data_IF_831245662013
#
_entry.id   IF_831245662013
#
_cell.length_a   1.000
_cell.length_b   1.000
_cell.length_c   1.000
_cell.angle_alpha   90.00
_cell.angle_beta   90.00
_cell.angle_gamma   90.00
#
_symmetry.space_group_name_H-M   'P 1'
#
loop_
_entity.id
_entity.type
_entity.pdbx_description
1 polymer ?
#
# COMPACT_ATOMS: atom_id res chain seq x y z
N UNK A 1 -3.49 -13.11 6.90
CA UNK A 1 -3.54 -12.14 8.59
C UNK A 1 -1.95 -12.01 8.66
N UNK A 2 -1.57 -10.59 8.55
CA UNK A 2 -0.23 -9.95 8.76
C UNK A 2 -0.32 -8.52 9.61
N UNK A 3 0.46 -8.77 10.86
CA UNK A 3 0.31 -7.74 11.74
C UNK A 3 1.35 -6.55 11.17
N UNK A 4 1.15 -5.39 11.34
CA UNK A 4 1.58 -4.09 10.53
C UNK A 4 2.38 -4.21 11.74
N UNK A 5 3.96 -3.36 11.76
CA UNK A 5 4.73 -3.50 12.82
C UNK A 5 4.94 -3.02 13.96
N UNK A 6 6.11 -3.82 14.65
CA UNK A 6 6.45 -3.15 15.91
C UNK A 6 7.47 -1.50 16.06
N UNK A 7 6.64 -0.59 16.08
CA UNK A 7 7.08 0.76 16.74
C UNK A 7 8.05 1.69 15.42
N UNK A 8 7.64 1.26 14.26
CA UNK A 8 8.20 1.95 13.09
C UNK A 8 7.59 1.99 11.98
N UNK A 9 7.56 3.69 12.04
CA UNK A 9 6.49 4.01 10.45
C UNK A 9 6.85 2.64 9.20
N UNK A 10 5.68 2.28 8.73
CA UNK A 10 5.50 1.04 7.41
C UNK A 10 5.83 1.97 5.94
N UNK A 11 6.28 1.83 5.29
CA UNK A 11 6.28 2.43 3.94
C UNK A 11 5.56 0.94 3.42
N UNK A 12 4.71 0.87 2.83
CA UNK A 12 3.68 -0.01 1.77
C UNK A 12 3.57 0.01 0.45
N UNK A 13 4.26 -0.53 -0.14
CA UNK A 13 4.24 -0.22 -1.93
C UNK A 13 2.96 -1.21 -2.67
N UNK A 14 2.14 -0.17 -3.29
CA UNK A 14 0.84 -0.29 -3.56
C UNK A 14 0.94 -0.71 -5.25
N UNK A 15 -0.02 -1.49 -5.43
CA UNK A 15 -1.00 -1.60 -6.90
C UNK A 15 -2.66 -0.74 -6.70
N UNK A 16 -2.33 0.40 -7.48
CA UNK A 16 -3.77 0.92 -7.10
C UNK A 16 -4.97 0.69 -8.76
N UNK A 17 -5.84 0.42 -8.56
CA UNK A 17 -6.55 0.20 -9.70
C UNK A 17 -7.54 1.34 -9.91
N UNK A 18 -8.24 1.91 -10.65
CA UNK A 18 -9.50 2.42 -11.03
C UNK A 18 -10.87 1.81 -11.01
N UNK A 19 -11.89 1.35 -10.56
CA UNK A 19 -13.18 0.60 -10.78
C UNK A 19 -14.34 1.70 -10.64
N UNK A 20 -15.21 1.30 -11.48
CA UNK A 20 -16.32 1.85 -11.48
C UNK A 20 -17.10 2.93 -10.15
N UNK A 21 -16.65 1.99 -9.29
CA UNK A 21 -16.75 2.41 -7.58
C UNK A 21 -15.78 2.69 -7.13
N UNK A 22 -14.53 3.40 -7.80
CA UNK A 22 -13.34 4.27 -7.20
C UNK A 22 -12.40 3.70 -7.09
N UNK A 23 -11.24 3.91 -6.27
CA UNK A 23 -10.18 3.34 -6.31
C UNK A 23 -9.66 2.13 -5.66
N UNK A 24 -9.02 1.26 -6.33
CA UNK A 24 -8.99 -0.30 -5.12
C UNK A 24 -7.72 -0.58 -4.94
N UNK A 25 -6.80 -0.34 -3.93
CA UNK A 25 -5.52 -0.64 -3.42
C UNK A 25 -5.42 -2.17 -3.18
N UNK A 26 -4.19 -2.90 -3.48
CA UNK A 26 -3.36 -4.22 -3.35
C UNK A 26 -2.02 -3.87 -3.14
N UNK A 27 -1.65 -4.63 -2.04
CA UNK A 27 0.04 -4.80 -1.57
C UNK A 27 0.55 -5.01 -2.88
N UNK A 28 1.61 -4.49 -3.34
CA UNK A 28 2.60 -5.22 -4.65
C UNK A 28 3.35 -6.22 -4.06
N UNK A 29 2.96 -7.47 -3.53
CA UNK A 29 3.51 -8.67 -3.30
C UNK A 29 4.39 -8.41 -1.67
N UNK A 30 5.57 -9.45 -1.43
CA UNK A 30 5.99 -9.62 -1.05
C UNK A 30 6.64 -7.88 0.05
N UNK A 31 6.21 -7.37 1.32
CA UNK A 31 6.89 -6.02 1.83
C UNK A 31 8.47 -6.40 2.40
N UNK A 32 9.05 -7.49 2.12
CA UNK A 32 10.18 -7.62 2.53
C UNK A 32 11.36 -7.06 2.45
N UNK A 33 12.20 -6.60 3.47
CA UNK A 33 13.60 -5.65 3.23
C UNK A 33 14.20 -6.15 2.67
N UNK A 34 14.36 -6.34 1.02
CA UNK A 34 15.29 -6.64 -0.18
C UNK A 34 15.23 -7.36 -0.98
N UNK A 35 14.00 -7.25 -1.22
CA UNK A 35 13.27 -7.13 -3.01
C UNK A 35 12.90 -5.62 -3.95
N UNK A 36 13.71 -5.68 -4.68
CA UNK A 36 13.38 -4.55 -5.08
C UNK A 36 12.03 -4.32 -6.27
N UNK A 37 11.39 -6.10 -6.50
CA UNK A 37 10.44 -6.33 -7.14
C UNK A 37 8.91 -4.98 -6.49
N UNK A 38 8.97 -4.69 -5.69
CA UNK A 38 7.51 -3.87 -4.92
C UNK A 38 7.85 -2.48 -5.25
N UNK A 39 8.78 -2.16 -5.56
CA UNK A 39 9.39 -1.18 -6.40
C UNK A 39 9.49 -0.47 -7.93
N UNK A 40 9.12 -1.89 -8.90
CA UNK A 40 8.95 -2.09 -9.95
C UNK A 40 7.61 -2.21 -10.33
N UNK A 41 6.70 -2.65 -9.14
CA UNK A 41 5.41 -2.56 -9.38
C UNK A 41 4.14 -1.92 -8.90
N UNK A 42 4.53 -1.56 -7.69
CA UNK A 42 3.72 -0.47 -7.28
C UNK A 42 3.95 1.00 -8.58
N UNK A 43 2.66 1.42 -8.22
CA UNK A 43 1.92 2.82 -8.47
C UNK A 43 1.84 3.86 -7.47
N UNK A 44 1.82 2.80 -6.20
CA UNK A 44 1.42 3.88 -5.09
C UNK A 44 1.94 3.56 -3.90
N UNK A 45 2.09 4.50 -2.79
CA UNK A 45 2.46 4.48 -1.89
C UNK A 45 1.95 4.88 -0.50
N UNK A 46 1.74 3.81 0.20
CA UNK A 46 0.86 4.45 2.09
C UNK A 46 2.09 4.57 3.38
N UNK A 47 1.80 5.41 3.69
CA UNK A 47 2.81 5.51 5.25
C UNK A 47 1.64 4.78 6.09
N UNK A 48 2.09 4.03 6.62
CA UNK A 48 1.00 3.33 8.05
C UNK A 48 1.94 4.01 8.89
N UNK A 49 1.01 4.72 10.28
CA UNK A 49 1.46 5.65 11.43
C UNK A 49 2.17 4.72 12.04
N UNK A 50 2.91 4.86 13.03
CA UNK A 50 3.37 3.89 14.51
C UNK A 50 2.17 3.29 15.43
N UNK A 51 1.12 4.44 15.58
CA UNK A 51 0.07 3.69 16.14
C UNK A 51 -0.82 2.87 15.45
N UNK A 52 -1.32 2.90 14.43
CA UNK A 52 -1.84 1.75 13.29
C UNK A 52 -1.36 0.22 13.16
N UNK A 53 -1.89 -0.28 14.32
CA UNK A 53 -1.53 -1.93 14.37
C UNK A 53 -2.36 -2.73 13.57
N UNK A 54 -3.31 -2.29 12.60
CA UNK A 54 -3.46 -3.48 11.64
C UNK A 54 -4.48 -2.11 10.59
N UNK A 55 -4.55 -2.73 9.40
CA UNK A 55 -5.35 -2.62 8.22
C UNK A 55 -5.95 -3.21 7.96
N UNK A 56 -7.33 -3.72 7.66
CA UNK A 56 -8.55 -4.69 6.89
C UNK A 56 -8.84 -4.15 5.85
N UNK A 57 -9.31 -5.35 5.06
CA UNK A 57 -9.67 -5.35 3.87
C UNK A 57 -11.47 -4.67 3.98
N UNK A 58 -11.38 -3.09 2.85
CA UNK A 58 -12.34 -2.22 3.23
C UNK A 58 -12.05 -1.25 3.89
N UNK A 59 -11.26 -0.88 4.64
CA UNK A 59 -10.53 -0.21 4.68
C UNK A 59 -10.36 0.92 4.33
N UNK A 60 -10.72 2.47 4.30
CA UNK A 60 -10.10 3.79 3.79
C UNK A 60 -9.14 4.04 4.06
N UNK A 61 -7.86 3.88 2.85
CA UNK A 61 -6.39 4.45 3.41
C UNK A 61 -5.88 5.69 2.20
N UNK A 62 -5.21 6.16 2.77
CA UNK A 62 -4.69 7.39 2.23
C UNK A 62 -3.30 7.04 1.36
N UNK A 63 -3.18 6.76 0.00
CA UNK A 63 -1.95 6.33 -0.78
C UNK A 63 -1.78 7.92 -1.69
N UNK A 64 -0.23 8.09 -1.45
CA UNK A 64 0.21 9.13 -2.26
C UNK A 64 0.64 7.75 -3.71
N UNK A 65 -0.22 8.27 -4.46
CA UNK A 65 0.09 7.77 -6.29
C UNK A 65 1.91 8.63 -7.09
N UNK A 66 2.36 7.24 -7.90
CA UNK A 66 3.71 8.02 -8.08
C UNK A 66 3.16 8.91 -9.55
N UNK A 67 2.31 8.33 -10.33
CA UNK A 67 1.81 8.87 -11.16
C UNK A 67 -0.15 9.05 -11.19
N UNK A 68 -0.84 9.68 -11.88
CA UNK A 68 -1.91 10.01 -11.99
C UNK A 68 -2.69 8.32 -12.77
N UNK A 69 -3.47 7.94 -12.31
CA UNK A 69 -4.11 6.51 -13.00
C UNK A 69 -5.22 6.93 -13.85
N UNK A 70 -4.66 6.62 -15.17
CA UNK A 70 -5.67 7.15 -15.99
C UNK A 70 -6.67 6.04 -16.45
N UNK A 71 -7.74 5.61 -16.74
CA UNK A 71 -8.63 4.55 -16.66
C UNK A 71 -9.03 4.81 -18.60
#
# INVERSE_FOLDING_TARGET
MRRICNGVLEKLHLIVEKSDGGFNARLSGSQKSGSLRPMTLANGLMVVPEDVEEIKTGDKVTVELFEPIIG
#
